data_IF_776143369983
#
_entry.id   IF_776143369983
#
_cell.length_a   1.000
_cell.length_b   1.000
_cell.length_c   1.000
_cell.angle_alpha   90.00
_cell.angle_beta   90.00
_cell.angle_gamma   90.00
#
_symmetry.space_group_name_H-M   'P 1'
#
loop_
_entity.id
_entity.type
_entity.pdbx_description
1 polymer ?
#
# COMPACT_ATOMS: atom_id res chain seq x y z
N UNK A 1 1.04 8.54 10.43
CA UNK A 1 0.12 8.68 10.35
C UNK A 1 -1.10 7.39 10.81
N UNK A 2 -2.07 7.07 11.52
CA UNK A 2 -2.85 6.26 11.02
C UNK A 2 -4.11 6.33 10.81
N UNK A 3 -4.84 6.05 9.95
CA UNK A 3 -5.99 6.53 9.07
C UNK A 3 -6.92 5.31 9.50
N UNK A 4 -8.00 5.44 9.96
CA UNK A 4 -9.29 4.21 10.10
C UNK A 4 -10.49 5.09 9.29
N UNK A 5 -11.18 3.83 9.33
CA UNK A 5 -12.57 4.17 7.84
C UNK A 5 -13.44 3.69 9.19
N UNK A 6 -14.42 4.46 9.09
CA UNK A 6 -15.82 3.57 10.16
C UNK A 6 -17.20 3.55 9.32
N UNK A 7 -17.82 2.72 9.86
CA UNK A 7 -19.35 2.62 9.34
C UNK A 7 -19.84 2.56 10.76
N UNK A 8 -20.88 3.20 10.65
CA UNK A 8 -22.02 3.25 12.36
C UNK A 8 -21.16 3.07 13.61
N UNK A 9 -19.90 4.11 13.46
CA UNK A 9 -19.00 4.43 14.79
C UNK A 9 -18.10 3.27 14.74
N UNK A 10 -18.41 2.00 13.87
CA UNK A 10 -17.55 0.84 14.10
C UNK A 10 -16.51 1.12 12.84
N UNK A 11 -15.25 0.57 13.39
CA UNK A 11 -13.83 0.57 12.89
C UNK A 11 -13.32 -0.50 11.82
N UNK A 12 -13.86 -0.10 10.56
CA UNK A 12 -13.81 -1.32 9.57
C UNK A 12 -12.91 -1.46 8.85
N UNK A 13 -11.47 -0.48 8.69
CA UNK A 13 -10.02 -0.95 7.72
C UNK A 13 -9.82 0.22 8.94
N UNK A 14 -8.09 -0.17 7.96
CA UNK A 14 -7.26 0.51 8.96
C UNK A 14 -6.40 0.78 8.24
N UNK A 15 -4.88 1.69 8.50
CA UNK A 15 -3.77 1.59 7.10
C UNK A 15 -3.38 3.21 8.20
N UNK A 16 -1.69 2.94 7.40
CA UNK A 16 -0.91 4.21 8.03
C UNK A 16 -0.83 4.51 6.59
N UNK A 17 -0.31 6.16 6.56
CA UNK A 17 0.12 6.47 5.38
C UNK A 17 1.10 7.69 5.66
N UNK A 18 2.26 7.51 5.26
CA UNK A 18 3.31 8.35 5.56
C UNK A 18 4.91 8.45 4.41
N UNK A 19 6.04 8.95 4.73
CA UNK A 19 6.72 9.15 3.65
C UNK A 19 7.77 7.49 3.80
N UNK A 20 7.84 7.31 4.82
CA UNK A 20 9.12 5.83 5.05
C UNK A 20 8.60 4.88 4.07
N UNK A 21 9.58 4.25 3.75
CA UNK A 21 9.92 3.28 2.50
C UNK A 21 10.96 2.06 2.99
N UNK A 22 10.52 0.98 3.11
CA UNK A 22 11.20 -0.32 3.57
C UNK A 22 12.38 -0.03 2.68
N UNK A 23 13.63 -0.69 3.45
CA UNK A 23 14.69 -0.98 2.67
C UNK A 23 14.54 -1.62 1.22
N UNK A 24 13.37 -2.62 1.22
CA UNK A 24 13.58 -3.62 -0.17
C UNK A 24 13.31 -2.72 -1.14
N UNK A 25 12.49 -1.29 -0.86
CA UNK A 25 12.26 -0.46 -1.72
C UNK A 25 13.76 0.26 -2.48
N UNK A 26 14.39 0.34 -1.89
CA UNK A 26 16.11 1.27 -2.84
C UNK A 26 16.65 0.44 -4.04
N UNK A 27 16.30 -1.36 -3.63
CA UNK A 27 16.84 -2.20 -4.62
C UNK A 27 15.76 -2.33 -6.01
N UNK A 28 14.41 -1.63 -6.32
CA UNK A 28 13.72 -1.45 -6.97
C UNK A 28 13.68 -0.67 -7.90
N UNK A 29 13.95 -1.08 -9.11
CA UNK A 29 13.81 0.10 -10.23
C UNK A 29 12.44 0.44 -10.71
N UNK A 30 12.24 1.76 -9.76
CA UNK A 30 11.00 2.55 -9.97
C UNK A 30 10.83 3.14 -11.54
N UNK A 31 9.43 2.69 -12.03
CA UNK A 31 9.34 3.32 -13.27
C UNK A 31 8.95 5.25 -12.99
N UNK A 32 8.46 5.59 -11.76
CA UNK A 32 8.12 6.41 -11.65
C UNK A 32 9.43 7.41 -10.31
N UNK A 33 10.15 7.59 -10.76
CA UNK A 33 11.09 8.49 -10.02
C UNK A 33 10.50 9.35 -8.93
N UNK A 34 11.18 9.58 -7.74
CA UNK A 34 10.59 10.84 -7.12
C UNK A 34 11.54 11.01 -5.79
N UNK A 35 11.41 11.93 -5.81
CA UNK A 35 12.05 12.46 -3.85
C UNK A 35 11.55 11.65 -2.99
N UNK A 36 11.90 11.40 -2.05
CA UNK A 36 10.97 11.25 -0.81
C UNK A 36 9.95 11.46 -0.13
N UNK A 37 10.52 13.18 -0.33
CA UNK A 37 9.09 13.68 0.44
C UNK A 37 7.88 13.82 -0.97
N UNK A 38 7.90 13.61 -1.99
CA UNK A 38 7.10 13.26 -3.16
C UNK A 38 6.46 12.13 -2.70
N UNK A 39 7.00 11.32 -2.04
CA UNK A 39 6.48 9.80 -2.59
C UNK A 39 5.47 9.75 -1.39
N UNK A 40 4.44 9.44 -1.04
CA UNK A 40 3.59 8.37 -0.26
C UNK A 40 3.27 7.36 -0.15
N UNK A 41 3.27 6.22 1.03
CA UNK A 41 3.61 5.44 1.16
C UNK A 41 2.44 4.81 2.28
N UNK A 42 1.38 3.38 1.31
CA UNK A 42 0.64 3.36 2.11
C UNK A 42 1.15 1.64 2.53
N UNK A 43 0.96 1.66 4.17
CA UNK A 43 1.23 0.78 5.12
C UNK A 43 0.19 -0.57 5.83
N UNK A 44 0.10 -1.20 5.74
CA UNK A 44 -0.49 -2.10 6.21
C UNK A 44 -2.19 -1.93 6.71
N UNK A 45 -2.15 -2.04 5.26
CA UNK A 45 -3.98 -1.83 4.61
C UNK A 45 -4.25 -2.99 5.43
N UNK A 46 -5.69 -3.23 6.11
CA UNK A 46 -6.18 -4.05 6.88
C UNK A 46 -7.77 -3.53 6.89
N UNK A 47 -8.23 -4.83 6.29
CA UNK A 47 -9.97 -4.50 6.68
C UNK A 47 -10.68 -5.80 7.03
N UNK A 48 -12.06 -5.30 7.94
CA UNK A 48 -12.02 -6.54 9.05
C UNK A 48 -13.16 -7.47 8.11
N UNK A 49 -12.81 -8.34 8.12
CA UNK A 49 -13.19 -9.68 7.41
C UNK A 49 -14.79 -9.61 7.06
N UNK A 50 -15.33 -9.30 8.27
CA UNK A 50 -16.87 -9.08 8.45
C UNK A 50 -17.26 -8.00 7.24
N UNK A 51 -16.35 -7.26 6.93
CA UNK A 51 -16.96 -6.35 5.46
C UNK A 51 -16.04 -6.77 4.29
N UNK A 52 -15.48 -8.02 4.12
CA UNK A 52 -14.38 -8.00 3.26
C UNK A 52 -14.89 -7.98 1.63
N UNK A 53 -16.14 -7.99 1.21
CA UNK A 53 -16.69 -8.00 -0.30
C UNK A 53 -17.48 -6.48 -0.36
N UNK A 54 -17.11 -5.71 0.49
CA UNK A 54 -18.15 -4.49 0.57
C UNK A 54 -17.03 -3.34 -0.25
N UNK A 55 -15.99 -3.69 -0.87
CA UNK A 55 -15.23 -2.85 -1.64
C UNK A 55 -14.15 -1.79 -0.80
N UNK A 56 -14.32 -1.70 0.53
CA UNK A 56 -13.79 -0.88 1.23
C UNK A 56 -12.48 -0.99 0.97
N UNK A 57 -11.59 -1.97 0.78
CA UNK A 57 -10.14 -1.62 0.28
C UNK A 57 -10.17 -0.65 -0.79
N UNK A 58 -10.38 -0.68 -1.60
CA UNK A 58 -10.49 -0.33 -2.88
C UNK A 58 -10.91 1.32 -2.58
N UNK A 59 -12.07 1.77 -1.62
CA UNK A 59 -12.25 2.89 -0.93
C UNK A 59 -11.26 3.56 -0.25
N UNK A 60 -10.52 2.54 0.26
CA UNK A 60 -9.65 3.13 1.20
C UNK A 60 -8.37 3.82 0.70
N UNK A 61 -8.06 2.79 -0.81
CA UNK A 61 -6.59 3.45 -1.70
C UNK A 61 -7.14 4.36 -2.46
N UNK A 62 -8.40 4.64 -2.70
CA UNK A 62 -9.18 5.95 -3.40
C UNK A 62 -8.49 6.89 -2.39
N UNK A 63 -9.23 7.15 -1.39
CA UNK A 63 -8.89 8.25 -0.05
C UNK A 63 -7.70 8.27 0.01
N UNK A 64 -6.26 7.19 -0.05
CA UNK A 64 -5.05 7.27 -0.10
C UNK A 64 -4.32 8.46 -1.14
N UNK A 65 -4.98 7.91 -2.34
CA UNK A 65 -4.25 8.55 -3.18
C UNK A 65 -5.23 9.68 -3.39
N UNK A 66 -6.27 10.30 -2.89
CA UNK A 66 -6.76 12.07 -2.71
C UNK A 66 -5.94 12.28 -1.81
N UNK A 67 -5.61 11.90 -0.52
CA UNK A 67 -4.93 12.13 0.95
C UNK A 67 -3.14 12.78 -0.09
N UNK A 68 -2.56 11.81 -0.98
CA UNK A 68 -1.76 12.08 -0.95
C UNK A 68 -1.76 13.22 -1.92
N UNK A 69 -2.65 13.46 -2.95
CA UNK A 69 -2.42 14.61 -3.92
C UNK A 69 -2.30 15.84 -3.54
N UNK A 70 -3.78 15.81 -2.39
CA UNK A 70 -3.95 16.81 -1.79
C UNK A 70 -2.73 17.44 -0.76
N UNK A 71 -1.26 16.70 -0.49
CA UNK A 71 -0.61 17.09 0.60
C UNK A 71 0.23 17.03 -0.39
N UNK A 72 0.50 17.08 -1.69
CA UNK A 72 1.43 17.36 -3.14
C UNK A 72 2.43 16.33 -3.38
N UNK A 73 2.02 15.17 -2.99
CA UNK A 73 2.84 13.83 -2.90
C UNK A 73 2.32 13.92 -4.72
N UNK A 74 3.66 13.32 -5.25
CA UNK A 74 3.68 13.00 -7.11
C UNK A 74 3.20 11.49 -7.26
N UNK A 75 3.91 10.32 -6.34
CA UNK A 75 3.81 9.68 -7.09
C UNK A 75 3.11 8.40 -5.39
N UNK A 76 2.85 7.62 -5.27
CA UNK A 76 2.32 6.41 -4.21
C UNK A 76 2.89 4.97 -4.00
N UNK A 77 3.40 4.75 -3.30
CA UNK A 77 4.33 3.44 -3.35
C UNK A 77 3.34 2.51 -2.34
N UNK A 78 3.66 0.80 -2.17
CA UNK A 78 3.11 0.14 -1.30
C UNK A 78 3.31 -1.18 -1.83
N UNK A 79 2.96 -2.01 -0.65
CA UNK A 79 4.15 -3.68 -1.01
C UNK A 79 2.75 -4.31 -0.52
N UNK A 80 2.73 -5.45 -0.72
CA UNK A 80 1.71 -6.72 -0.30
C UNK A 80 2.52 -8.03 -0.28
N UNK A 81 2.30 -8.98 0.05
CA UNK A 81 3.02 -10.06 -0.10
C UNK A 81 2.26 -11.37 -1.42
N UNK A 82 3.33 -12.10 -1.97
CA UNK A 82 2.95 -12.14 -3.69
C UNK A 82 2.26 -12.93 -2.87
N UNK A 83 2.05 -13.84 -1.58
CA UNK A 83 0.77 -15.16 -1.53
C UNK A 83 -0.57 -14.17 -1.43
N UNK A 84 -0.30 -13.50 -1.50
CA UNK A 84 -1.99 -12.61 -1.05
C UNK A 84 -2.34 -12.39 -1.98
N UNK A 85 -3.08 -13.16 -2.81
CA UNK A 85 -3.58 -13.08 -4.46
C UNK A 85 -4.85 -11.94 -4.45
N UNK A 86 -5.54 -11.81 -3.69
CA UNK A 86 -7.07 -11.05 -3.48
C UNK A 86 -5.96 -9.17 -3.42
N UNK A 87 -5.19 -8.77 -2.66
CA UNK A 87 -4.84 -7.22 -2.68
C UNK A 87 -3.49 -7.20 -3.65
N UNK A 88 -2.90 -8.18 -3.99
CA UNK A 88 -2.52 -8.29 -5.63
C UNK A 88 -3.43 -7.77 -6.53
N UNK A 89 -4.15 -8.57 -6.79
CA UNK A 89 -4.73 -8.42 -7.99
C UNK A 89 -5.46 -7.02 -7.91
N UNK A 90 -6.22 -7.07 -6.68
CA UNK A 90 -6.79 -5.40 -6.28
C UNK A 90 -5.83 -4.33 -6.75
N UNK A 91 -4.44 -4.47 -6.31
CA UNK A 91 -3.80 -3.24 -6.86
C UNK A 91 -3.40 -2.96 -8.22
N UNK A 92 -3.31 -4.35 -8.78
CA UNK A 92 -3.48 -4.02 -10.69
C UNK A 92 -4.44 -3.66 -11.38
N UNK A 93 -5.95 -3.90 -10.52
CA UNK A 93 -7.01 -3.50 -11.34
C UNK A 93 -6.80 -2.16 -10.77
N UNK A 94 -6.31 -1.63 -9.70
CA UNK A 94 -6.52 -0.25 -9.54
C UNK A 94 -5.60 0.57 -10.29
N UNK A 95 -4.70 0.09 -11.35
CA UNK A 95 -3.84 0.70 -12.19
C UNK A 95 -2.46 1.14 -11.46
N UNK A 96 -2.22 0.32 -10.43
CA UNK A 96 -0.43 0.25 -9.87
C UNK A 96 -0.25 -1.06 -11.02
N UNK A 97 1.12 -0.22 -10.94
CA UNK A 97 2.09 -0.84 -11.64
C UNK A 97 3.16 -1.57 -10.60
N UNK A 98 3.59 -3.11 -11.22
CA UNK A 98 4.20 -3.76 -10.39
C UNK A 98 5.81 -3.08 -10.69
N UNK A 99 6.81 -3.04 -9.49
CA UNK A 99 7.66 -2.39 -9.95
C UNK A 99 8.80 -3.95 -9.96
N UNK A 100 8.50 -4.55 -8.88
CA UNK A 100 9.23 -5.44 -8.75
C UNK A 100 8.62 -6.64 -7.08
N UNK A 101 9.47 -7.61 -7.22
CA UNK A 101 8.99 -8.58 -6.35
C UNK A 101 10.48 -9.13 -5.65
N UNK A 102 10.81 -8.67 -4.01
CA UNK A 102 11.81 -9.03 -3.49
C UNK A 102 11.34 -10.35 -2.42
N UNK A 103 12.34 -10.57 -2.21
CA UNK A 103 12.38 -12.00 -0.93
C UNK A 103 12.88 -11.02 -0.01
N UNK A 104 12.34 -10.44 1.43
CA UNK A 104 12.13 -9.65 2.02
C UNK A 104 12.21 -10.06 3.99
N UNK A 105 13.50 -10.54 4.43
CA UNK A 105 13.26 -10.80 6.30
C UNK A 105 12.39 -9.84 7.18
N UNK A 106 12.16 -10.52 7.62
CA UNK A 106 11.00 -9.93 8.87
C UNK A 106 11.88 -9.83 10.23
N UNK A 107 11.87 -9.38 10.97
CA UNK A 107 12.65 -9.61 12.09
C UNK A 107 11.88 -10.58 12.84
N UNK A 108 10.34 -10.77 12.72
CA UNK A 108 9.84 -11.21 13.74
C UNK A 108 9.28 -12.63 13.46
N UNK A 109 9.67 -12.84 11.97
CA UNK A 109 9.70 -14.03 11.62
C UNK A 109 10.85 -15.29 10.74
N UNK A 110 10.80 -16.33 11.34
CA UNK A 110 11.68 -17.33 11.01
C UNK A 110 12.10 -17.91 9.73
N UNK A 111 11.62 -16.85 8.86
CA UNK A 111 11.16 -16.94 7.58
C UNK A 111 11.29 -15.74 6.64
N UNK A 112 11.56 -15.46 5.17
CA UNK A 112 11.51 -14.51 4.52
C UNK A 112 9.89 -14.54 3.81
N UNK A 113 9.82 -13.27 3.57
CA UNK A 113 8.48 -13.52 2.49
C UNK A 113 8.96 -12.53 1.18
N UNK A 114 7.86 -13.12 0.22
CA UNK A 114 7.73 -12.60 -0.68
C UNK A 114 7.38 -11.23 -1.02
N UNK A 115 7.46 -9.77 -1.01
CA UNK A 115 6.85 -8.87 -1.33
C UNK A 115 6.77 -8.25 -3.09
N UNK A 116 5.66 -8.00 -3.15
CA UNK A 116 5.69 -7.29 -4.31
C UNK A 116 5.02 -5.18 -4.16
N UNK A 117 5.99 -4.96 -4.62
CA UNK A 117 6.26 -3.23 -4.60
C UNK A 117 5.54 -2.51 -5.90
N UNK A 118 4.34 -2.06 -5.56
CA UNK A 118 3.90 -1.52 -6.62
C UNK A 118 3.71 -0.02 -6.39
N UNK A 119 3.40 0.56 -7.49
CA UNK A 119 3.59 2.15 -7.84
C UNK A 119 2.31 2.56 -8.58
N UNK A 120 2.02 4.00 -8.33
CA UNK A 120 1.61 4.47 -9.24
C UNK A 120 1.69 6.23 -9.40
N UNK A 121 1.40 6.83 -10.47
CA UNK A 121 2.09 7.98 -10.55
C UNK A 121 0.20 8.69 -10.30
N UNK A 122 0.34 10.00 -9.62
CA UNK A 122 -0.84 10.79 -9.12
C UNK A 122 -1.15 11.76 -10.33
#
# INVERSE_FOLDING_TARGET
TLFVMTINDEVVASAIINQEQLSAYSSVEWSFPASDDKVGVLHTLVVDPSFGKQGLGKAFVSYFEKYCKENGYIVVRLDTQVKNTRPFNMYLNLGYKLAGIRNTPFQDLQYNVELAMFEKKL
#
